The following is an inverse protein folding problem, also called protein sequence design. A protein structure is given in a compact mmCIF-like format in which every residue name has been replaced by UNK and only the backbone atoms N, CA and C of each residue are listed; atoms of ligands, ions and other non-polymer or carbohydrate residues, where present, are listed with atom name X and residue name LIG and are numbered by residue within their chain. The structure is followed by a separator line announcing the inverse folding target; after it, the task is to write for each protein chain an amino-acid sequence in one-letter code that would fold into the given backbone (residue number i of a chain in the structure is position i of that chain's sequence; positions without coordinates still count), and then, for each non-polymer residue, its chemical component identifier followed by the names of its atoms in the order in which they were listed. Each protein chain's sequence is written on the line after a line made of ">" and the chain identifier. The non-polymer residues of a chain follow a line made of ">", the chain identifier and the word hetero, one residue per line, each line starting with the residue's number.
data_IF_884403274075
#
_entry.id   IF_884403274075
#
_cell.length_a   1.000
_cell.length_b   1.000
_cell.length_c   1.000
_cell.angle_alpha   90.00
_cell.angle_beta   90.00
_cell.angle_gamma   90.00
#
_symmetry.space_group_name_H-M   'P 1'
#
loop_
_entity.id
_entity.type
_entity.pdbx_description
1 polymer ?
#
# COMPACT_ATOMS: atom_id res chain seq x y z
N UNK A 1 1.05 -8.48 15.49
CA UNK A 1 0.59 -8.32 14.28
C UNK A 1 0.60 -9.75 13.35
N UNK A 2 1.64 -10.95 13.16
CA UNK A 2 2.03 -11.80 12.36
C UNK A 2 0.85 -12.64 12.99
N UNK A 3 -0.19 -12.80 13.55
CA UNK A 3 -1.50 -14.11 13.72
C UNK A 3 -2.27 -13.49 13.02
N UNK A 4 -2.80 -11.67 13.22
CA UNK A 4 -4.08 -11.44 12.47
C UNK A 4 -3.20 -11.41 10.63
N UNK A 5 -2.13 -11.46 10.40
CA UNK A 5 -1.82 -11.63 9.07
C UNK A 5 -2.23 -13.12 8.30
N UNK A 6 -1.94 -14.04 8.91
CA UNK A 6 -2.55 -15.55 8.76
C UNK A 6 -3.62 -15.39 7.69
N UNK A 7 -5.00 -15.19 8.19
CA UNK A 7 -5.51 -14.93 7.47
C UNK A 7 -6.32 -13.91 6.40
N UNK A 8 -4.99 -13.14 6.16
CA UNK A 8 -5.32 -12.49 4.89
C UNK A 8 -4.76 -13.11 3.81
N UNK A 9 -5.58 -12.30 2.78
CA UNK A 9 -4.95 -12.75 1.12
C UNK A 9 -3.79 -11.80 0.87
N UNK A 10 -3.02 -12.71 0.37
CA UNK A 10 -2.29 -11.49 -0.19
C UNK A 10 -2.42 -12.09 -2.01
N UNK A 11 -2.85 -10.85 -2.84
CA UNK A 11 -1.96 -10.97 -4.14
C UNK A 11 -0.59 -10.98 -4.66
N UNK A 12 -0.64 -12.19 -5.64
CA UNK A 12 0.80 -12.03 -6.50
C UNK A 12 0.20 -11.71 -7.52
N UNK A 13 1.24 -10.27 -8.06
CA UNK A 13 1.46 -10.05 -9.36
C UNK A 13 2.67 -10.01 -10.00
N UNK A 14 2.74 -10.84 -11.80
CA UNK A 14 3.87 -10.51 -11.87
C UNK A 14 4.35 -9.60 -12.96
N UNK A 15 5.62 -8.94 -12.54
CA UNK A 15 6.00 -7.58 -13.44
C UNK A 15 6.51 -8.41 -14.77
N UNK A 16 6.00 -8.46 -15.90
CA UNK A 16 6.69 -8.34 -17.06
C UNK A 16 7.82 -7.45 -17.04
N UNK A 17 8.80 -7.38 -17.15
CA UNK A 17 9.69 -6.82 -18.08
C UNK A 17 9.55 -6.47 -19.77
N UNK A 18 9.48 -5.25 -20.37
CA UNK A 18 9.81 -5.21 -21.68
C UNK A 18 10.95 -6.53 -22.23
N UNK A 19 10.03 -7.18 -22.99
CA UNK A 19 11.07 -8.48 -23.42
C UNK A 19 11.43 -8.27 -24.72
N UNK A 20 13.20 -8.24 -25.26
CA UNK A 20 13.29 -8.06 -26.60
C UNK A 20 12.59 -9.67 -27.57
N UNK A 21 11.93 -10.30 -26.63
CA UNK A 21 11.47 -11.74 -27.98
C UNK A 21 10.25 -11.45 -27.80
N UNK A 22 9.70 -12.43 -29.12
CA UNK A 22 8.55 -12.30 -29.65
C UNK A 22 7.70 -13.35 -28.54
N UNK A 23 7.81 -13.26 -27.23
CA UNK A 23 7.19 -14.03 -26.19
C UNK A 23 6.01 -13.14 -25.51
N UNK A 24 4.65 -13.61 -25.85
CA UNK A 24 3.55 -12.81 -25.63
C UNK A 24 3.08 -13.46 -23.96
N UNK A 25 3.16 -12.96 -23.18
CA UNK A 25 2.36 -13.13 -21.82
C UNK A 25 0.79 -12.74 -22.14
N UNK A 26 0.43 -13.71 -21.55
CA UNK A 26 -1.34 -13.47 -21.57
C UNK A 26 -1.59 -12.42 -20.63
N UNK A 27 -2.17 -11.62 -20.96
CA UNK A 27 -3.01 -10.17 -19.85
C UNK A 27 -3.78 -10.16 -19.02
N UNK A 28 -4.61 -11.25 -19.16
CA UNK A 28 -6.17 -11.40 -18.42
C UNK A 28 -6.31 -11.96 -17.72
N UNK A 29 -4.98 -12.24 -16.68
CA UNK A 29 -4.83 -13.34 -15.47
C UNK A 29 -3.49 -12.98 -14.62
N UNK A 30 -2.60 -12.04 -14.32
CA UNK A 30 -1.60 -11.79 -13.89
C UNK A 30 -1.68 -12.18 -12.13
N UNK A 31 -2.89 -11.76 -11.98
CA UNK A 31 -2.53 -12.21 -10.47
C UNK A 31 -3.30 -13.32 -9.82
N UNK A 32 -2.63 -13.74 -8.77
CA UNK A 32 -2.86 -14.46 -8.24
C UNK A 32 -3.62 -14.60 -6.57
N UNK A 33 -4.42 -14.98 -6.14
CA UNK A 33 -4.76 -14.83 -4.41
C UNK A 33 -4.34 -15.90 -3.55
N UNK A 34 -3.34 -15.66 -2.47
CA UNK A 34 -3.48 -16.61 -1.84
C UNK A 34 -3.05 -16.56 -0.38
N UNK A 35 -2.71 -17.34 0.28
CA UNK A 35 -3.21 -16.61 1.79
C UNK A 35 -1.87 -16.26 2.26
N UNK A 36 -2.00 -15.36 3.37
CA UNK A 36 -0.19 -14.80 4.00
C UNK A 36 0.52 -15.79 4.47
N UNK A 37 0.09 -16.85 4.94
CA UNK A 37 0.70 -17.91 5.93
C UNK A 37 0.64 -19.20 5.03
N UNK A 38 0.56 -19.21 3.09
CA UNK A 38 0.89 -20.26 2.20
C UNK A 38 2.20 -20.78 2.03
N UNK A 39 2.77 -21.69 1.86
CA UNK A 39 3.92 -22.06 1.37
C UNK A 39 4.57 -21.45 0.08
N UNK A 40 3.19 -21.09 -1.11
CA UNK A 40 3.54 -20.08 -1.92
C UNK A 40 4.22 -18.45 -1.53
N UNK A 41 3.65 -17.92 -0.69
CA UNK A 41 4.41 -16.32 0.10
C UNK A 41 5.82 -16.65 0.96
N UNK A 42 6.10 -18.27 1.48
CA UNK A 42 7.42 -18.58 1.35
C UNK A 42 8.38 -18.53 0.61
N UNK A 43 7.95 -18.90 -0.46
CA UNK A 43 8.89 -19.43 -1.87
C UNK A 43 8.84 -17.42 -2.33
N UNK A 44 8.14 -16.64 -2.09
CA UNK A 44 7.82 -15.23 -2.55
C UNK A 44 9.19 -14.49 -1.88
N UNK A 45 9.40 -14.31 -0.17
CA UNK A 45 9.99 -13.32 0.53
C UNK A 45 11.58 -13.85 0.22
N UNK A 46 12.22 -14.35 -0.29
CA UNK A 46 13.50 -14.91 -0.90
C UNK A 46 13.68 -13.05 -2.27
N UNK A 47 12.73 -13.20 -3.08
CA UNK A 47 12.48 -12.23 -4.03
C UNK A 47 11.78 -10.80 -3.27
N UNK A 48 11.28 -10.98 -2.86
CA UNK A 48 11.01 -9.15 -1.78
C UNK A 48 12.37 -8.93 -1.42
N UNK A 49 12.63 -9.94 -0.78
CA UNK A 49 14.48 -8.99 -0.07
C UNK A 49 15.53 -8.77 -0.80
N UNK A 50 15.18 -9.15 -2.51
CA UNK A 50 15.90 -8.98 -2.86
C UNK A 50 15.80 -7.46 -3.78
N UNK A 51 14.22 -7.56 -3.98
CA UNK A 51 13.84 -6.24 -4.29
C UNK A 51 13.86 -5.14 -3.49
N UNK A 52 14.00 -5.42 -2.19
CA UNK A 52 13.84 -4.19 -0.92
C UNK A 52 15.38 -3.93 -1.37
N UNK A 53 16.43 -4.52 -2.35
CA UNK A 53 17.93 -4.51 -2.16
C UNK A 53 18.38 -3.82 -3.45
N UNK A 54 17.22 -3.53 -4.25
CA UNK A 54 17.08 -3.04 -5.91
C UNK A 54 16.43 -1.50 -5.56
N UNK A 55 15.46 -1.29 -4.62
CA UNK A 55 15.15 0.07 -4.51
C UNK A 55 16.13 0.71 -3.41
N UNK A 56 16.65 0.07 -2.57
CA UNK A 56 17.92 1.07 -1.78
C UNK A 56 19.09 1.30 -2.79
N UNK A 57 19.10 0.21 -3.58
CA UNK A 57 20.81 0.82 -4.63
C UNK A 57 20.08 1.93 -5.66
N UNK A 58 18.66 1.86 -6.08
CA UNK A 58 17.68 2.86 -6.77
C UNK A 58 17.84 4.25 -6.25
N UNK A 59 16.89 4.07 -5.21
CA UNK A 59 17.03 5.44 -4.13
C UNK A 59 18.33 6.05 -3.84
N UNK A 60 19.70 4.94 -3.64
CA UNK A 60 20.85 6.00 -3.91
C UNK A 60 21.08 6.56 -4.96
N UNK A 61 21.21 5.94 -6.34
CA UNK A 61 21.64 6.30 -7.36
C UNK A 61 20.51 7.20 -7.72
N UNK A 62 19.37 7.22 -7.45
CA UNK A 62 18.59 8.45 -7.82
C UNK A 62 18.83 9.83 -7.06
N UNK A 63 19.19 9.88 -5.79
CA UNK A 63 19.95 11.05 -4.83
C UNK A 63 20.93 11.12 -5.16
N UNK A 64 22.04 10.27 -5.98
CA UNK A 64 22.97 10.68 -7.05
C UNK A 64 22.92 11.68 -8.32
N UNK A 65 21.49 11.73 -8.75
CA UNK A 65 21.40 11.67 -10.07
C UNK A 65 21.77 10.50 -11.29
N UNK A 66 22.13 9.65 -10.77
CA UNK A 66 22.23 8.13 -11.54
C UNK A 66 21.54 7.25 -12.02
N UNK A 67 20.02 7.45 -11.36
CA UNK A 67 19.12 6.32 -11.76
C UNK A 67 18.59 6.41 -13.39
N UNK A 68 18.86 7.14 -13.86
CA UNK A 68 18.80 7.51 -15.80
C UNK A 68 19.08 6.02 -16.32
N UNK A 69 17.80 5.88 -17.14
CA UNK A 69 18.16 4.47 -17.80
C UNK A 69 18.86 3.13 -17.36
N UNK A 70 18.49 3.10 -16.27
CA UNK A 70 18.71 1.61 -15.32
C UNK A 70 18.09 0.80 -16.36
N UNK A 71 18.56 -0.81 -16.53
CA UNK A 71 17.94 -0.92 -17.89
C UNK A 71 17.08 -2.23 -16.77
N UNK A 72 15.95 -2.86 -17.48
CA UNK A 72 15.23 -3.55 -16.62
C UNK A 72 14.68 -3.38 -15.45
N UNK A 73 13.89 -2.24 -15.20
CA UNK A 73 13.31 -1.88 -13.88
C UNK A 73 12.02 -1.15 -14.42
N UNK A 74 11.09 -2.00 -13.95
CA UNK A 74 9.13 -1.05 -14.17
C UNK A 74 9.26 0.38 -13.93
N UNK A 75 8.75 0.85 -14.52
CA UNK A 75 8.60 2.48 -14.72
C UNK A 75 8.41 3.44 -13.29
N UNK A 76 7.36 2.21 -11.82
CA UNK A 76 7.73 3.05 -10.87
C UNK A 76 7.97 1.15 -9.63
N UNK A 77 8.61 1.64 -9.22
CA UNK A 77 8.93 0.74 -7.99
C UNK A 77 8.38 0.99 -6.60
N UNK A 78 8.27 0.25 -5.83
CA UNK A 78 7.81 0.32 -4.56
C UNK A 78 8.50 1.16 -3.22
N UNK A 79 7.87 2.03 -2.46
CA UNK A 79 8.67 2.50 -1.52
C UNK A 79 9.42 1.09 -0.72
N UNK A 80 10.62 2.08 -0.45
CA UNK A 80 11.54 1.37 0.87
C UNK A 80 10.78 1.05 1.74
N UNK A 81 9.90 1.75 2.34
CA UNK A 81 9.53 1.45 3.98
C UNK A 81 8.54 0.51 4.15
N UNK A 82 7.86 0.92 2.76
CA UNK A 82 6.51 -0.35 2.67
C UNK A 82 6.85 -1.69 2.97
N UNK A 83 7.85 -1.63 1.53
CA UNK A 83 8.57 -2.79 1.43
C UNK A 83 9.20 -3.62 2.31
N UNK A 84 9.76 -3.30 2.91
CA UNK A 84 10.74 -3.67 4.46
C UNK A 84 9.46 -3.63 5.72
N UNK A 85 8.66 -3.22 5.63
CA UNK A 85 7.41 -3.48 6.70
C UNK A 85 6.63 -4.69 6.17
N UNK A 86 6.25 -4.98 5.01
CA UNK A 86 6.01 -6.46 4.31
C UNK A 86 6.70 -7.00 4.69
N UNK A 87 8.20 -6.95 4.20
CA UNK A 87 8.71 -8.35 4.59
C UNK A 87 9.06 -8.42 6.24
N UNK A 88 9.15 -7.86 6.94
CA UNK A 88 9.22 -7.86 8.30
C UNK A 88 7.84 -8.40 8.92
N UNK A 89 6.64 -8.33 8.19
CA UNK A 89 5.36 -8.41 8.53
C UNK A 89 5.25 -10.40 8.51
N UNK A 90 5.69 -10.59 6.82
CA UNK A 90 5.92 -11.67 6.42
C UNK A 90 6.60 -12.85 7.08
N UNK A 91 7.96 -12.12 7.80
CA UNK A 91 9.06 -12.97 8.21
C UNK A 91 8.56 -13.30 9.76
N UNK A 92 7.36 -12.44 9.93
CA UNK A 92 6.45 -12.89 11.57
C UNK A 92 5.74 -14.47 11.08
N UNK A 93 5.27 -14.43 10.34
CA UNK A 93 4.54 -15.64 9.87
C UNK A 93 5.51 -16.87 9.33
N UNK A 94 6.62 -17.01 8.42
CA UNK A 94 7.08 -17.68 8.18
C UNK A 94 8.72 -17.90 8.42
N UNK A 95 9.20 -18.45 8.26
CA UNK A 95 10.78 -18.90 8.31
C UNK A 95 11.53 -17.18 8.08
N UNK A 96 12.45 -16.95 8.47
CA UNK A 96 13.30 -16.16 7.55
C UNK A 96 13.97 -16.78 6.50
N UNK A 97 14.25 -15.79 5.76
CA UNK A 97 14.79 -16.62 4.57
C UNK A 97 15.83 -15.50 3.94
N UNK A 98 17.14 -15.89 3.32
CA UNK A 98 17.90 -14.97 2.57
C UNK A 98 17.28 -14.19 1.67
N UNK A 99 18.21 -13.10 0.98
CA UNK A 99 18.22 -12.61 -0.39
C UNK A 99 18.60 -13.63 -1.23
N UNK A 100 18.15 -13.50 -2.70
CA UNK A 100 18.64 -14.56 -3.61
C UNK A 100 19.94 -14.02 -4.01
N UNK A 101 20.29 -12.66 -3.70
CA UNK A 101 21.84 -12.40 -4.61
C UNK A 101 22.66 -11.26 -3.39
N UNK A 102 23.78 -12.29 -3.32
CA UNK A 102 24.80 -12.11 -2.35
C UNK A 102 25.27 -10.73 -2.72
N UNK A 103 25.49 -10.48 -4.62
CA UNK A 103 25.94 -9.48 -4.56
C UNK A 103 25.63 -7.93 -4.71
N UNK A 104 24.27 -8.11 -4.31
CA UNK A 104 23.27 -6.59 -4.34
C UNK A 104 23.20 -6.78 -2.92
N UNK A 105 23.34 -7.57 -1.67
CA UNK A 105 23.49 -7.49 -0.30
C UNK A 105 24.90 -6.85 0.02
N UNK A 106 26.23 -7.16 -0.85
CA UNK A 106 27.28 -6.56 -0.74
C UNK A 106 27.44 -5.63 -1.39
N UNK A 107 26.80 -5.42 -2.66
CA UNK A 107 26.21 -3.79 -2.83
C UNK A 107 25.91 -2.72 -1.85
N UNK A 108 24.89 -3.16 -1.59
CA UNK A 108 24.33 -2.11 -0.55
C UNK A 108 25.05 -2.23 1.06
N UNK A 109 25.70 -3.18 1.05
CA UNK A 109 26.70 -2.69 2.33
C UNK A 109 27.75 -2.06 2.57
N UNK A 110 27.99 -1.81 1.09
CA UNK A 110 29.09 -0.66 0.61
C UNK A 110 28.44 1.07 0.58
N UNK A 111 27.49 0.97 0.08
CA UNK A 111 26.67 2.09 0.37
C UNK A 111 26.38 2.82 1.98
N UNK A 112 25.75 1.86 2.89
CA UNK A 112 25.76 2.19 4.15
C UNK A 112 27.23 2.32 4.72
N UNK A 113 28.13 1.61 4.35
CA UNK A 113 29.49 1.99 5.13
C UNK A 113 29.85 3.41 4.87
N UNK A 114 29.17 4.78 3.90
CA UNK A 114 29.77 5.70 3.51
C UNK A 114 31.05 5.75 3.22
N UNK A 115 31.25 4.72 2.10
CA UNK A 115 32.49 5.29 1.45
C UNK A 115 32.69 6.31 0.42
N UNK A 116 33.55 6.72 -0.07
CA UNK A 116 33.69 7.15 -1.64
C UNK A 116 33.33 6.63 -2.78
N UNK A 117 32.02 6.28 -2.76
CA UNK A 117 31.78 5.02 -4.12
C UNK A 117 31.91 6.39 -5.51
N UNK A 118 32.55 5.43 -6.29
CA UNK A 118 32.22 6.10 -7.56
C UNK A 118 30.90 5.31 -8.61
N UNK A 119 30.16 6.81 -8.63
CA UNK A 119 28.75 6.50 -8.98
C UNK A 119 29.02 5.83 -10.27
N UNK A 120 29.70 5.91 -11.33
CA UNK A 120 30.27 4.87 -12.60
C UNK A 120 29.76 3.20 -12.44
N UNK A 121 30.89 3.39 -11.53
CA UNK A 121 31.10 1.94 -10.98
C UNK A 121 30.08 1.28 -10.05
N UNK A 122 29.78 2.04 -9.20
CA UNK A 122 28.41 1.67 -8.47
C UNK A 122 27.29 1.11 -9.64
N UNK A 123 26.69 2.10 -10.10
CA UNK A 123 25.80 1.66 -11.75
C UNK A 123 26.11 0.50 -12.53
N UNK A 124 27.05 0.42 -12.85
CA UNK A 124 27.99 -1.01 -13.53
C UNK A 124 27.94 -2.33 -12.36
N UNK A 125 28.49 -1.90 -11.54
CA UNK A 125 28.35 -2.98 -10.42
C UNK A 125 26.46 -3.67 -10.32
N UNK A 126 25.88 -2.31 -9.88
CA UNK A 126 24.16 -2.45 -10.24
C UNK A 126 24.01 -3.32 -11.08
N UNK A 127 24.20 -2.95 -12.35
CA UNK A 127 23.33 -3.80 -13.37
C UNK A 127 23.87 -5.39 -13.19
N UNK A 128 25.25 -5.38 -13.52
CA UNK A 128 25.87 -6.62 -12.95
C UNK A 128 25.25 -7.68 -12.10
N UNK A 129 24.83 -6.96 -10.98
CA UNK A 129 24.39 -7.73 -9.75
C UNK A 129 22.65 -8.83 -10.28
N UNK A 130 21.69 -7.20 -11.01
CA UNK A 130 20.79 -7.66 -10.96
C UNK A 130 20.88 -8.50 -12.94
N UNK A 131 21.80 -8.64 -13.75
CA UNK A 131 21.93 -9.63 -14.21
C UNK A 131 22.64 -11.15 -13.96
N UNK A 132 23.31 -11.36 -12.67
CA UNK A 132 23.78 -12.53 -12.25
C UNK A 132 22.23 -12.75 -11.57
N UNK A 133 21.89 -12.02 -10.63
CA UNK A 133 20.46 -12.48 -10.24
C UNK A 133 19.41 -13.26 -11.26
N UNK A 134 19.28 -12.66 -12.02
CA UNK A 134 18.26 -12.58 -13.20
C UNK A 134 18.71 -14.15 -14.24
N UNK A 135 20.23 -14.31 -14.20
CA UNK A 135 20.73 -15.56 -14.58
C UNK A 135 21.25 -16.47 -13.48
N UNK A 136 20.72 -16.21 -12.30
CA UNK A 136 21.04 -17.60 -11.15
C UNK A 136 20.56 -18.44 -11.59
N UNK A 137 21.26 -20.04 -11.47
CA UNK A 137 20.35 -21.41 -11.40
C UNK A 137 19.38 -20.97 -9.99
N UNK A 138 20.06 -20.83 -8.55
CA UNK A 138 19.17 -20.89 -7.35
C UNK A 138 17.72 -19.90 -7.62
N UNK A 139 17.87 -18.67 -8.31
CA UNK A 139 16.52 -17.47 -8.84
C UNK A 139 15.55 -18.76 -9.90
N UNK A 140 16.15 -19.17 -10.81
CA UNK A 140 15.48 -20.43 -11.72
C UNK A 140 15.09 -20.77 -11.15
N UNK A 141 15.33 -22.10 -10.02
CA UNK A 141 14.93 -22.99 -9.18
C UNK A 141 13.79 -22.57 -8.43
N UNK A 142 14.06 -21.62 -7.95
CA UNK A 142 13.34 -21.04 -6.98
C UNK A 142 11.58 -20.59 -7.58
N UNK A 143 11.80 -19.66 -9.00
CA UNK A 143 10.90 -19.61 -9.94
C UNK A 143 10.12 -21.06 -10.11
N UNK A 144 10.60 -21.94 -10.91
CA UNK A 144 9.88 -22.85 -10.55
C UNK A 144 9.41 -23.94 -9.69
N UNK A 145 9.66 -23.63 -8.53
CA UNK A 145 9.38 -24.04 -7.19
C UNK A 145 8.04 -23.55 -6.68
N UNK A 146 8.48 -21.97 -7.05
CA UNK A 146 7.09 -21.14 -6.94
C UNK A 146 5.92 -21.94 -7.60
N UNK A 147 6.33 -21.73 -9.15
CA UNK A 147 4.87 -22.24 -10.05
C UNK A 147 4.50 -23.53 -9.87
N UNK A 148 5.17 -24.27 -9.05
CA UNK A 148 4.83 -25.19 -9.25
C UNK A 148 3.64 -25.37 -7.55
N UNK A 149 4.18 -24.98 -6.73
CA UNK A 149 2.98 -24.30 -5.22
C UNK A 149 2.07 -23.68 -5.86
N UNK A 150 2.08 -22.47 -6.79
CA UNK A 150 0.93 -21.87 -7.51
C UNK A 150 -0.33 -22.89 -7.99
N UNK A 151 0.58 -23.41 -8.54
CA UNK A 151 -0.35 -24.76 -9.65
C UNK A 151 -0.95 -25.61 -8.63
N UNK A 152 -0.69 -26.09 -7.52
CA UNK A 152 -1.27 -26.49 -7.03
C UNK A 152 -2.59 -25.91 -5.84
N UNK A 153 -1.85 -25.08 -5.66
CA UNK A 153 -3.02 -23.95 -4.63
C UNK A 153 -3.73 -23.95 -5.25
N UNK A 154 -3.79 -23.60 -6.45
CA UNK A 154 -5.00 -23.21 -7.35
C UNK A 154 -5.82 -24.17 -8.30
N UNK A 155 -5.51 -25.32 -7.59
CA UNK A 155 -5.93 -27.32 -7.98
C UNK A 155 -5.91 -27.19 -9.63
N UNK A 156 -5.03 -27.00 -10.22
CA UNK A 156 -4.71 -26.81 -12.03
C UNK A 156 -4.29 -28.16 -11.81
N UNK A 157 -5.55 -28.77 -12.67
CA UNK A 157 -5.37 -30.00 -13.46
C UNK A 157 -3.70 -29.54 -15.32
N UNK A 158 -3.01 -30.75 -15.06
CA UNK A 158 -2.42 -30.51 -16.56
C UNK A 158 -3.17 -30.60 -17.44
N UNK A 159 -3.41 -29.51 -18.73
CA UNK A 159 -2.22 -29.05 -19.10
C UNK A 159 -2.81 -27.51 -19.11
N UNK A 160 -2.94 -26.91 -17.63
CA UNK A 160 -3.87 -25.51 -17.50
C UNK A 160 -2.26 -24.49 -17.77
N UNK A 161 -2.69 -23.32 -18.52
CA UNK A 161 -1.48 -22.17 -18.37
C UNK A 161 -1.49 -21.38 -17.39
N UNK A 162 -0.41 -21.32 -16.93
CA UNK A 162 -0.15 -20.58 -15.35
C UNK A 162 0.52 -19.41 -16.06
N UNK A 163 -0.33 -18.01 -16.35
CA UNK A 163 0.40 -16.73 -16.85
C UNK A 163 1.11 -16.95 -18.04
N UNK A 164 0.35 -17.86 -19.17
CA UNK A 164 0.91 -18.30 -20.75
C UNK A 164 2.11 -19.17 -20.30
N UNK A 165 2.76 -19.72 -18.94
CA UNK A 165 3.42 -21.00 -18.98
C UNK A 165 2.90 -21.89 -18.74
N UNK A 166 3.45 -23.02 -19.35
CA UNK A 166 2.89 -24.28 -19.04
C UNK A 166 4.26 -25.24 -18.40
N UNK A 167 3.60 -26.19 -18.46
CA UNK A 167 4.62 -27.39 -18.21
C UNK A 167 5.25 -27.91 -19.76
N UNK A 168 6.56 -28.07 -19.60
CA UNK A 168 7.31 -28.45 -20.78
C UNK A 168 6.51 -30.29 -21.35
N UNK A 169 6.20 -30.32 -22.33
CA UNK A 169 5.39 -31.54 -22.72
C UNK A 169 6.54 -32.82 -22.70
N UNK A 170 7.85 -32.34 -22.82
CA UNK A 170 9.17 -33.36 -23.24
C UNK A 170 9.86 -33.92 -21.30
N UNK A 171 9.71 -33.07 -20.72
CA UNK A 171 10.31 -33.71 -19.62
C UNK A 171 9.31 -33.71 -18.27
N UNK A 172 8.24 -32.94 -18.77
CA UNK A 172 7.01 -32.60 -17.49
C UNK A 172 7.65 -32.28 -16.11
N UNK A 173 8.67 -31.21 -16.26
CA UNK A 173 9.07 -30.19 -14.94
C UNK A 173 9.35 -29.34 -15.51
N UNK A 174 9.43 -28.36 -16.05
CA UNK A 174 10.13 -27.62 -16.95
C UNK A 174 8.69 -26.09 -16.81
N UNK A 175 8.57 -25.17 -16.53
CA UNK A 175 7.68 -24.10 -16.36
C UNK A 175 8.47 -23.73 -17.77
N UNK A 176 7.36 -23.21 -19.43
CA UNK A 176 8.16 -22.63 -20.28
C UNK A 176 6.73 -21.70 -21.09
N UNK A 177 7.06 -20.95 -21.92
CA UNK A 177 5.63 -20.33 -22.58
C UNK A 177 5.23 -21.05 -23.45
N UNK A 178 3.70 -20.36 -23.82
CA UNK A 178 3.10 -21.49 -24.94
C UNK A 178 3.42 -21.44 -26.41
N UNK A 179 4.36 -20.50 -26.84
CA UNK A 179 5.59 -20.79 -28.36
C UNK A 179 6.37 -21.76 -27.89
N UNK A 180 7.11 -21.17 -26.78
CA UNK A 180 8.59 -22.57 -26.63
C UNK A 180 8.15 -24.06 -26.45
N UNK A 181 7.03 -24.18 -25.51
CA UNK A 181 6.28 -25.84 -25.13
C UNK A 181 5.85 -26.56 -26.41
N UNK A 182 5.76 -26.32 -28.04
CA UNK A 182 6.02 -26.96 -28.84
C UNK A 182 7.29 -26.56 -29.86
N UNK A 183 7.99 -26.39 -29.61
CA UNK A 183 9.38 -26.22 -30.41
C UNK A 183 10.36 -27.79 -29.88
N UNK A 184 10.90 -28.66 -30.61
CA UNK A 184 11.43 -30.15 -30.36
C UNK A 184 12.64 -29.63 -30.08
N UNK A 185 13.30 -28.24 -30.75
CA UNK A 185 14.75 -27.52 -30.06
C UNK A 185 15.14 -27.41 -29.08
N UNK A 186 15.48 -28.57 -28.04
CA UNK A 186 16.44 -28.91 -26.75
C UNK A 186 17.30 -27.68 -26.27
N UNK A 187 17.73 -27.06 -26.75
CA UNK A 187 18.63 -26.16 -26.52
C UNK A 187 18.59 -24.64 -25.91
N UNK A 188 17.29 -24.30 -25.80
CA UNK A 188 16.62 -23.38 -25.02
C UNK A 188 16.26 -23.71 -23.50
N UNK A 189 17.70 -24.46 -22.83
CA UNK A 189 16.53 -24.65 -21.28
C UNK A 189 17.01 -23.63 -20.36
N UNK A 190 18.27 -22.88 -21.04
CA UNK A 190 18.76 -21.72 -19.87
C UNK A 190 19.00 -20.17 -20.05
N UNK A 191 18.12 -19.76 -21.15
CA UNK A 191 17.36 -18.39 -21.33
C UNK A 191 16.42 -17.93 -21.62
N UNK A 192 15.77 -19.00 -20.94
CA UNK A 192 13.94 -18.56 -21.26
C UNK A 192 13.13 -18.24 -20.12
N UNK A 193 13.94 -18.71 -18.75
CA UNK A 193 12.69 -17.66 -17.90
C UNK A 193 14.13 -16.55 -17.51
N UNK A 194 14.70 -16.04 -18.43
CA UNK A 194 15.77 -14.91 -18.38
C UNK A 194 14.85 -13.40 -18.49
N UNK A 195 13.36 -13.79 -18.93
CA UNK A 195 12.42 -12.34 -19.47
C UNK A 195 11.50 -12.77 -18.32
N UNK A 196 11.13 -11.76 -17.98
CA UNK A 196 9.78 -11.36 -16.80
C UNK A 196 9.42 -12.18 -16.18
N UNK A 197 10.33 -11.94 -14.74
CA UNK A 197 9.04 -11.84 -13.41
C UNK A 197 10.14 -11.01 -12.54
N UNK A 198 10.06 -9.83 -12.68
CA UNK A 198 10.08 -9.15 -11.19
C UNK A 198 8.82 -9.04 -10.61
N UNK A 199 8.77 -9.88 -9.34
CA UNK A 199 7.84 -9.52 -8.15
C UNK A 199 7.94 -8.25 -7.48
N UNK A 200 7.09 -7.13 -8.53
CA UNK A 200 7.04 -5.62 -7.94
C UNK A 200 6.14 -5.28 -7.45
N UNK A 201 5.71 -4.78 -6.22
CA UNK A 201 4.15 -5.26 -5.59
C UNK A 201 3.78 -4.12 -5.45
N UNK A 202 2.65 -4.07 -6.54
CA UNK A 202 1.73 -2.81 -7.16
C UNK A 202 0.41 -3.03 -5.83
N UNK A 203 0.84 -2.24 -4.82
CA UNK A 203 -0.44 -1.86 -3.85
C UNK A 203 -1.72 -1.82 -4.45
N UNK A 204 -1.35 -0.73 -6.00
CA UNK A 204 -2.10 -0.09 -7.20
C UNK A 204 -3.22 -0.62 -7.58
N UNK A 205 -2.89 -2.03 -8.06
CA UNK A 205 -3.76 -3.10 -8.78
C UNK A 205 -4.95 -3.48 -7.27
N UNK A 206 -3.98 -3.94 -6.40
CA UNK A 206 -4.81 -4.70 -5.39
C UNK A 206 -5.89 -3.49 -4.79
N UNK A 207 -5.34 -2.04 -4.59
CA UNK A 207 -6.56 -1.28 -4.40
C UNK A 207 -7.79 -0.40 -5.35
N UNK A 208 -7.08 -1.13 -6.62
CA UNK A 208 -7.99 -0.89 -7.14
C UNK A 208 -9.23 -1.91 -7.84
N UNK A 209 -9.05 -2.49 -7.15
CA UNK A 209 -9.83 -4.22 -7.17
C UNK A 209 -10.61 -4.20 -5.69
N UNK A 210 -9.86 -3.37 -5.04
CA UNK A 210 -10.28 -4.06 -3.49
C UNK A 210 -11.70 -2.85 -3.28
N UNK A 211 -12.50 -3.59 -2.43
CA UNK A 211 -14.20 -2.92 -1.78
C UNK A 211 -13.97 -2.54 -0.40
N UNK A 212 -13.76 -1.02 -0.75
CA UNK A 212 -13.42 -0.04 0.86
C UNK A 212 -14.91 -0.15 1.08
N UNK A 213 -15.32 -0.32 2.82
CA UNK A 213 -16.22 0.01 3.53
C UNK A 213 -16.20 1.08 4.35
N UNK A 214 -16.45 1.84 3.16
CA UNK A 214 -16.55 3.41 4.20
C UNK A 214 -17.48 3.69 5.26
N UNK A 215 -17.90 4.18 6.47
CA UNK A 215 -18.68 4.87 6.89
C UNK A 215 -18.64 5.99 7.74
N UNK A 216 -19.82 6.81 8.24
CA UNK A 216 -19.42 8.10 8.85
C UNK A 216 -19.79 7.61 10.63
N UNK A 217 -18.65 7.61 11.09
CA UNK A 217 -18.93 7.33 12.55
C UNK A 217 -19.76 8.91 13.52
N UNK A 218 -20.37 7.88 14.46
CA UNK A 218 -20.93 8.56 15.60
C UNK A 218 -20.28 9.23 16.43
N UNK A 219 -19.71 10.47 17.16
CA UNK A 219 -18.82 10.98 17.50
C UNK A 219 -19.22 10.49 19.05
N UNK A 220 -20.38 9.71 19.60
CA UNK A 220 -20.77 9.17 20.17
C UNK A 220 -20.02 7.88 21.11
N UNK A 221 -19.70 7.12 19.68
CA UNK A 221 -19.79 5.61 19.30
C UNK A 221 -19.50 4.88 20.59
N UNK A 222 -18.58 5.21 21.86
CA UNK A 222 -18.36 4.39 22.77
C UNK A 222 -19.00 4.77 24.05
N UNK A 223 -19.80 5.40 23.89
CA UNK A 223 -20.97 5.53 24.88
C UNK A 223 -21.48 4.28 25.49
N UNK A 224 -21.27 2.99 24.72
CA UNK A 224 -21.96 1.76 24.96
C UNK A 224 -23.44 1.72 24.46
N UNK A 225 -23.92 2.61 23.77
CA UNK A 225 -25.18 2.09 23.57
C UNK A 225 -25.61 2.91 22.03
N UNK A 226 -24.59 2.73 21.01
CA UNK A 226 -24.59 3.18 19.42
C UNK A 226 -24.68 1.77 18.89
N UNK A 227 -26.48 1.52 18.56
CA UNK A 227 -26.68 0.27 17.55
C UNK A 227 -26.85 0.96 16.81
N UNK A 228 -27.26 1.65 16.10
CA UNK A 228 -27.34 2.50 14.69
C UNK A 228 -25.80 3.03 14.25
N UNK A 229 -24.65 1.89 13.81
CA UNK A 229 -23.80 2.02 13.04
C UNK A 229 -24.39 2.87 11.70
N UNK A 230 -23.93 3.52 11.58
CA UNK A 230 -24.08 4.68 10.37
C UNK A 230 -23.60 3.63 9.28
N UNK A 231 -25.01 3.33 8.01
CA UNK A 231 -24.56 2.21 7.21
C UNK A 231 -23.58 2.39 6.66
N UNK A 232 -22.50 1.38 5.99
CA UNK A 232 -21.19 1.34 5.80
C UNK A 232 -21.86 1.02 4.21
N UNK A 233 -21.28 2.18 3.38
CA UNK A 233 -21.24 1.66 1.97
C UNK A 233 -19.97 1.54 1.29
N UNK A 234 -20.11 0.58 0.61
CA UNK A 234 -18.88 -0.37 -0.57
C UNK A 234 -18.45 0.68 -1.64
N UNK A 235 -17.07 1.23 -1.79
CA UNK A 235 -16.95 1.78 -2.61
C UNK A 235 -15.44 0.59 -3.21
N UNK A 236 -15.27 0.61 -4.97
CA UNK A 236 -14.32 -0.10 -5.15
C UNK A 236 -13.30 1.38 -5.51
N UNK A 237 -11.93 0.37 -4.82
CA UNK A 237 -10.67 1.73 -4.92
C UNK A 237 -10.72 2.10 -5.93
N UNK A 238 -10.55 1.80 -7.69
CA UNK A 238 -10.40 2.28 -8.35
C UNK A 238 -11.25 3.07 -9.10
N UNK A 239 -12.19 2.91 -8.40
CA UNK A 239 -13.75 3.87 -9.07
C UNK A 239 -13.33 5.45 -8.99
N UNK A 240 -14.12 5.83 -9.75
CA UNK A 240 -14.38 7.36 -10.10
C UNK A 240 -15.10 8.15 -8.72
N UNK A 241 -15.71 7.60 -7.73
CA UNK A 241 -16.07 7.41 -6.53
C UNK A 241 -15.07 7.27 -5.67
N UNK A 242 -14.39 6.31 -5.62
CA UNK A 242 -13.15 6.94 -4.59
C UNK A 242 -12.20 8.28 -5.05
N UNK A 243 -12.16 8.15 -6.25
CA UNK A 243 -11.59 9.77 -6.07
C UNK A 243 -12.06 10.66 -6.32
N UNK A 244 -13.12 11.28 -5.71
CA UNK A 244 -13.96 11.96 -5.44
C UNK A 244 -13.79 11.83 -3.73
N UNK A 245 -14.42 10.72 -3.14
CA UNK A 245 -14.13 11.00 -1.63
C UNK A 245 -12.37 10.81 -1.43
N UNK A 246 -11.17 10.85 -2.39
CA UNK A 246 -10.12 10.88 -1.58
C UNK A 246 -9.43 12.25 -0.74
N UNK A 247 -9.86 13.41 -1.41
CA UNK A 247 -9.14 14.52 -0.62
C UNK A 247 -9.92 14.13 1.06
N UNK A 248 -11.37 13.97 1.26
CA UNK A 248 -11.66 14.08 2.63
C UNK A 248 -11.28 12.85 3.50
N UNK A 249 -10.81 11.61 3.16
CA UNK A 249 -10.45 10.86 3.50
C UNK A 249 -8.74 11.46 3.88
N UNK A 250 -8.03 12.28 3.43
CA UNK A 250 -6.84 12.43 3.28
C UNK A 250 -6.81 13.43 4.10
N UNK A 251 -7.63 14.24 4.25
CA UNK A 251 -7.94 14.89 5.51
C UNK A 251 -7.84 14.43 6.87
N UNK A 252 -8.44 13.27 6.93
CA UNK A 252 -8.96 12.52 8.26
C UNK A 252 -7.87 12.02 8.22
N UNK A 253 -7.04 11.26 7.07
CA UNK A 253 -6.05 9.99 7.97
C UNK A 253 -5.09 11.41 8.58
N UNK A 254 -4.66 12.71 7.75
CA UNK A 254 -3.59 13.57 8.39
C UNK A 254 -4.10 14.11 9.74
N UNK A 255 -5.16 14.59 9.69
CA UNK A 255 -5.63 14.63 11.45
C UNK A 255 -5.40 13.24 12.24
N UNK A 256 -5.67 12.26 11.88
CA UNK A 256 -5.67 11.58 12.68
C UNK A 256 -4.15 10.92 13.27
N UNK A 257 -3.11 10.83 12.11
CA UNK A 257 -1.73 10.93 12.22
C UNK A 257 -1.37 11.90 13.11
N UNK A 258 -2.15 13.10 12.60
CA UNK A 258 -1.19 14.45 13.57
C UNK A 258 -1.61 14.21 15.19
N UNK A 259 -3.20 13.80 15.41
CA UNK A 259 -3.84 13.03 16.58
C UNK A 259 -3.40 12.18 17.43
N UNK A 260 -2.38 10.97 16.77
CA UNK A 260 -1.61 10.03 17.17
C UNK A 260 -0.34 10.76 17.97
N UNK A 261 0.37 11.51 16.75
CA UNK A 261 1.40 12.13 17.38
C UNK A 261 1.07 13.22 18.69
N UNK A 262 0.37 13.84 18.64
CA UNK A 262 -0.38 14.97 19.62
C UNK A 262 -0.45 13.90 20.73
N UNK A 263 -0.89 12.69 20.90
CA UNK A 263 -0.90 12.05 22.18
C UNK A 263 -0.16 11.34 22.33
N UNK A 264 1.15 11.02 21.42
CA UNK A 264 2.90 10.41 21.77
C UNK A 264 2.95 11.77 22.83
N UNK A 265 3.08 13.02 22.78
CA UNK A 265 3.66 14.09 23.07
C UNK A 265 2.99 15.10 24.63
N UNK A 266 1.30 14.01 25.16
CA UNK A 266 0.78 14.54 26.23
C UNK A 266 0.04 15.78 26.00
N UNK A 267 0.02 15.99 24.47
CA UNK A 267 -0.59 17.09 23.86
C UNK A 267 -2.29 17.01 24.07
N UNK A 268 -3.01 17.99 24.72
CA UNK A 268 -4.48 17.68 24.62
C UNK A 268 -5.33 18.17 23.85
N UNK A 269 -6.40 18.08 22.72
CA UNK A 269 -6.84 18.68 21.78
C UNK A 269 -8.35 19.25 22.33
N UNK A 270 -8.48 19.05 23.84
CA UNK A 270 -9.96 19.83 24.25
C UNK A 270 -10.79 18.43 24.76
N UNK A 271 -11.32 18.99 25.80
CA UNK A 271 -12.81 18.79 25.66
C UNK A 271 -13.38 17.64 25.28
N UNK A 272 -13.81 16.43 24.36
CA UNK A 272 -15.06 15.50 24.23
C UNK A 272 -15.01 15.07 22.61
N UNK A 273 -13.17 15.30 22.61
CA UNK A 273 -12.92 13.95 21.23
C UNK A 273 -11.73 12.91 21.55
N UNK A 274 -12.97 12.08 21.42
CA UNK A 274 -12.05 10.69 21.59
C UNK A 274 -11.85 10.03 20.27
N UNK A 275 -10.53 9.43 20.26
CA UNK A 275 -10.10 9.24 18.62
C UNK A 275 -9.56 7.71 18.77
N UNK A 276 -10.16 6.28 18.40
CA UNK A 276 -9.45 5.05 18.18
C UNK A 276 -8.10 5.15 17.61
N UNK A 277 -7.00 4.87 17.89
CA UNK A 277 -5.81 5.20 17.52
C UNK A 277 -5.20 3.80 17.05
N UNK A 278 -5.92 2.63 17.24
CA UNK A 278 -5.60 1.21 17.30
C UNK A 278 -5.41 1.04 15.65
N UNK A 279 -6.05 1.20 15.07
CA UNK A 279 -5.95 1.63 13.33
C UNK A 279 -5.37 2.59 12.76
N UNK A 280 -5.22 4.00 13.37
CA UNK A 280 -4.55 5.22 12.46
C UNK A 280 -3.62 4.68 11.73
N UNK A 281 -2.55 4.16 12.10
CA UNK A 281 -1.44 3.76 10.75
C UNK A 281 -2.13 3.00 9.92
N UNK A 282 -2.75 2.11 9.97
CA UNK A 282 -3.25 1.36 8.42
C UNK A 282 -4.34 2.52 8.00
N UNK A 283 -4.63 3.26 8.36
CA UNK A 283 -5.69 4.31 8.19
C UNK A 283 -4.82 5.00 6.81
N UNK A 284 -4.15 5.93 7.31
CA UNK A 284 -2.91 6.21 6.75
C UNK A 284 -2.29 5.73 5.55
N UNK A 285 -1.68 4.45 5.79
CA UNK A 285 -1.25 4.19 5.11
C UNK A 285 -2.07 3.11 3.55
N UNK A 286 -3.66 3.27 3.97
CA UNK A 286 -4.46 3.15 3.09
C UNK A 286 -4.51 4.04 1.68
N UNK A 287 -4.85 5.38 2.65
CA UNK A 287 -5.24 6.64 2.06
C UNK A 287 -4.26 6.72 1.36
N UNK A 288 -2.99 6.74 1.54
CA UNK A 288 -1.39 7.24 0.97
C UNK A 288 -1.60 6.67 -0.43
N UNK A 289 -1.88 5.22 -0.11
CA UNK A 289 -1.67 4.33 -1.41
C UNK A 289 -2.96 4.20 -2.87
N UNK A 290 -3.70 5.00 -2.26
CA UNK A 290 -4.79 5.22 -3.00
C UNK A 290 -4.87 6.64 -3.66
N UNK A 291 -3.71 7.33 -2.93
CA UNK A 291 -3.83 9.16 -3.58
C UNK A 291 -2.87 8.56 -4.37
N UNK A 292 -1.69 7.59 -4.59
CA UNK A 292 -0.58 7.27 -5.42
C UNK A 292 -1.36 6.36 -6.84
N UNK A 293 -2.49 5.95 -6.79
CA UNK A 293 -3.54 5.05 -7.46
C UNK A 293 -3.97 6.07 -8.51
N UNK A 294 -4.78 7.35 -7.62
CA UNK A 294 -5.46 7.79 -8.52
C UNK A 294 -4.94 9.62 -9.19
N UNK A 295 -3.48 9.31 -8.79
CA UNK A 295 -2.71 10.47 -9.21
C UNK A 295 -3.62 11.85 -8.86
N UNK A 296 -3.24 12.50 -7.69
CA UNK A 296 -4.62 13.46 -7.57
C UNK A 296 -4.95 14.59 -8.61
N UNK A 297 -6.84 14.60 -8.92
CA UNK A 297 -7.29 15.17 -9.44
C UNK A 297 -8.55 15.66 -8.75
N UNK A 298 -8.80 15.06 -7.61
CA UNK A 298 -9.59 15.58 -6.76
C UNK A 298 -9.59 16.82 -6.72
N UNK A 299 -10.50 17.73 -6.13
CA UNK A 299 -10.66 19.34 -5.19
C UNK A 299 -10.30 19.10 -3.54
N UNK A 300 -8.94 19.73 -3.86
CA UNK A 300 -8.32 19.83 -2.21
C UNK A 300 -8.72 20.75 -1.17
N UNK A 301 -9.07 20.28 -0.39
CA UNK A 301 -9.52 21.45 0.71
C UNK A 301 -8.55 22.39 1.03
N UNK A 302 -9.08 23.43 1.33
CA UNK A 302 -8.47 24.87 1.55
C UNK A 302 -7.36 24.45 2.47
N UNK A 303 -7.74 23.88 3.40
CA UNK A 303 -6.74 23.74 4.46
C UNK A 303 -5.65 22.90 4.84
N UNK A 304 -5.44 21.59 3.75
CA UNK A 304 -4.82 20.51 3.48
C UNK A 304 -3.39 20.83 3.23
N UNK A 305 -2.67 21.45 2.62
CA UNK A 305 -1.34 22.26 2.69
C UNK A 305 -0.93 22.52 4.49
N UNK A 306 -1.57 23.43 4.42
CA UNK A 306 -1.47 23.82 6.36
C UNK A 306 -1.23 22.67 7.14
N UNK A 307 -2.19 21.86 7.01
CA UNK A 307 -2.31 20.83 8.02
C UNK A 307 -1.28 19.37 8.08
N UNK A 308 -0.34 19.29 6.14
CA UNK A 308 0.25 19.02 5.62
C UNK A 308 1.95 19.08 6.76
N UNK A 309 1.94 20.23 6.56
CA UNK A 309 2.91 21.32 7.17
C UNK A 309 3.04 20.85 8.76
N UNK A 310 2.07 21.03 9.27
CA UNK A 310 1.78 21.00 10.71
C UNK A 310 1.93 19.46 11.55
N UNK A 311 1.31 18.45 10.63
CA UNK A 311 2.00 16.98 11.05
C UNK A 311 3.47 16.34 10.75
N UNK A 312 4.48 16.97 9.65
CA UNK A 312 5.76 17.05 9.51
C UNK A 312 6.40 17.34 10.31
N UNK A 313 5.92 18.36 11.22
CA UNK A 313 6.26 19.42 12.06
C UNK A 313 6.56 18.55 13.48
N UNK A 314 5.15 18.02 13.62
CA UNK A 314 5.22 17.09 14.83
C UNK A 314 5.81 15.91 14.68
N UNK A 315 6.24 15.40 13.60
CA UNK A 315 6.59 13.82 13.59
C UNK A 315 8.41 14.38 13.24
N UNK A 316 9.24 15.14 13.12
CA UNK A 316 10.32 15.42 13.19
C UNK A 316 10.80 16.23 14.07
N UNK A 317 9.90 16.22 15.62
CA UNK A 317 10.01 17.03 16.29
C UNK A 317 10.87 18.73 16.26
N UNK A 318 10.56 19.20 15.33
CA UNK A 318 10.81 20.47 15.07
C UNK A 318 9.91 21.45 16.47
N UNK A 319 9.07 21.39 16.83
CA UNK A 319 8.08 21.79 17.74
C UNK A 319 8.15 22.10 19.26
N UNK A 320 9.02 23.44 19.88
CA UNK A 320 8.69 23.28 21.50
C UNK A 320 7.41 23.57 21.52
N UNK A 321 7.30 23.08 23.24
CA UNK A 321 6.26 22.37 23.93
C UNK A 321 5.07 23.76 23.69
N UNK A 322 4.96 25.27 23.09
CA UNK A 322 4.32 26.02 23.16
C UNK A 322 3.82 26.69 21.68
N UNK A 323 4.67 26.07 20.62
CA UNK A 323 4.54 26.27 19.12
C UNK A 323 3.52 24.36 19.29
N UNK A 324 3.80 23.61 19.60
CA UNK A 324 3.09 22.06 20.08
C UNK A 324 1.64 22.73 20.34
N UNK A 325 1.48 23.07 21.16
CA UNK A 325 0.15 23.21 21.57
C UNK A 325 -0.77 24.30 20.85
N UNK A 326 -0.02 25.34 20.42
CA UNK A 326 -0.24 26.14 18.99
C UNK A 326 -1.27 25.12 17.88
N UNK A 327 -0.06 24.58 17.60
CA UNK A 327 -0.40 23.35 16.23
C UNK A 327 -1.77 22.48 16.48
N UNK A 328 -1.87 22.30 18.47
CA UNK A 328 -3.10 21.07 18.32
C UNK A 328 -4.16 22.67 18.11
N UNK A 329 -4.28 23.94 19.04
CA UNK A 329 -5.08 25.04 18.20
C UNK A 329 -5.69 25.03 17.45
N UNK A 330 -5.14 24.78 16.20
CA UNK A 330 -5.17 25.03 14.54
C UNK A 330 -5.32 23.95 14.08
N UNK A 331 -4.82 22.28 14.62
CA UNK A 331 -5.61 21.19 13.91
C UNK A 331 -7.13 20.84 14.29
N UNK A 332 -7.38 21.88 15.68
CA UNK A 332 -8.67 21.46 16.17
C UNK A 332 -10.12 22.30 15.02
N UNK A 333 -9.27 23.56 14.93
CA UNK A 333 -9.74 24.67 14.30
C UNK A 333 -10.43 23.77 12.71
N UNK A 334 -9.06 23.13 12.43
CA UNK A 334 -9.26 22.69 10.98
C UNK A 334 -10.44 21.56 10.96
N UNK A 335 -10.54 20.20 11.87
CA UNK A 335 -11.27 19.60 12.41
C UNK A 335 -12.62 20.29 12.46
N UNK A 336 -12.57 21.33 12.74
CA UNK A 336 -13.79 21.73 12.82
C UNK A 336 -14.58 22.92 11.52
N UNK A 337 -13.16 22.92 10.96
CA UNK A 337 -13.54 23.69 9.17
C UNK A 337 -13.79 22.59 8.15
N UNK A 338 -13.64 21.17 8.45
CA UNK A 338 -13.60 20.14 7.67
C UNK A 338 -15.19 19.93 8.49
N UNK A 339 -16.25 19.65 9.11
CA UNK A 339 -17.17 19.17 9.57
C UNK A 339 -17.93 20.17 9.35
N UNK A 340 -17.97 21.18 9.08
CA UNK A 340 -18.66 22.53 8.56
C UNK A 340 -18.22 22.32 7.09
N UNK A 341 -17.59 21.88 6.44
CA UNK A 341 -16.96 22.30 4.95
C UNK A 341 -17.91 21.76 3.53
N UNK A 342 -18.27 22.73 2.97
CA UNK A 342 -18.87 22.56 1.89
C UNK A 342 -18.21 21.68 0.80
N UNK A 343 -17.28 21.36 0.72
CA UNK A 343 -16.67 20.46 0.14
C UNK A 343 -16.65 18.82 0.46
N UNK A 344 -17.00 19.14 2.24
CA UNK A 344 -17.76 17.81 2.75
C UNK A 344 -19.09 17.32 2.17
N UNK A 345 -19.95 18.36 2.28
CA UNK A 345 -21.39 17.93 1.84
C UNK A 345 -21.57 18.15 0.50
N UNK A 346 -21.07 18.41 -0.27
CA UNK A 346 -20.63 18.45 -1.90
C UNK A 346 -20.43 17.39 -2.33
N UNK A 347 -19.17 16.51 -1.80
CA UNK A 347 -18.68 15.21 -1.50
C UNK A 347 -19.85 13.78 -1.40
N UNK A 348 -20.01 13.94 -0.18
CA UNK A 348 -21.24 12.82 0.32
C UNK A 348 -22.49 12.72 -0.35
N UNK A 349 -22.66 14.43 -1.11
CA UNK A 349 -23.89 14.67 -1.91
C UNK A 349 -23.50 13.91 -3.51
N UNK A 350 -22.39 13.56 -3.69
CA UNK A 350 -22.30 13.37 -5.03
C UNK A 350 -21.44 11.54 -5.09
N UNK A 351 -21.51 10.77 -3.77
CA UNK A 351 -21.58 9.78 -3.11
C UNK A 351 -22.84 9.74 -3.25
N UNK A 352 -23.92 9.64 -3.60
CA UNK A 352 -25.13 9.31 -3.37
C UNK A 352 -25.91 9.12 -1.97
N UNK A 353 -24.95 9.96 -1.27
CA UNK A 353 -25.59 9.81 0.46
C UNK A 353 -26.07 11.06 0.81
N UNK A 354 -27.40 11.38 1.73
CA UNK A 354 -28.05 12.74 2.22
C UNK A 354 -27.06 13.48 3.15
N UNK A 355 -26.79 14.80 2.26
CA UNK A 355 -26.40 15.96 3.11
C UNK A 355 -27.16 16.66 3.15
N UNK A 356 -27.75 17.40 4.23
CA UNK A 356 -27.79 18.85 4.69
C UNK A 356 -27.42 19.53 5.39
N UNK A 357 -27.66 20.41 5.70
CA UNK A 357 -26.96 21.50 6.80
C UNK A 357 -27.29 20.71 8.32
N UNK A 358 -28.05 20.10 8.17
CA UNK A 358 -28.58 19.36 9.74
C UNK A 358 -28.26 18.22 9.60
N UNK A 359 -28.16 17.25 8.52
CA UNK A 359 -27.67 15.60 8.31
C UNK A 359 -26.79 15.22 7.41
N UNK A 360 -25.93 14.10 7.67
CA UNK A 360 -25.27 13.90 6.96
C UNK A 360 -24.76 11.69 7.11
N UNK A 361 -25.67 11.51 5.96
CA UNK A 361 -25.73 9.80 6.16
C UNK A 361 -26.41 9.37 7.44
N UNK A 362 -27.52 9.11 7.65
CA UNK A 362 -28.25 9.16 9.10
C UNK A 362 -27.17 9.83 10.47
N UNK A 363 -26.23 10.53 9.83
CA UNK A 363 -26.09 11.21 11.55
C UNK A 363 -26.72 12.79 11.76
N UNK A 364 -26.91 13.31 12.85
CA UNK A 364 -27.82 14.02 13.42
C UNK A 364 -26.69 15.32 13.47
N UNK A 365 -27.20 16.77 13.34
CA UNK A 365 -26.06 17.83 13.61
C UNK A 365 -26.47 18.14 15.42
N UNK A 366 -25.80 17.75 16.55
CA UNK A 366 -26.61 18.50 17.41
C UNK A 366 -25.64 19.65 18.26
N UNK A 367 -26.51 20.48 17.83
CA UNK A 367 -25.82 21.68 18.57
C UNK A 367 -26.01 21.96 20.07
N UNK A 368 -25.01 22.24 20.69
CA UNK A 368 -25.12 22.39 21.87
C UNK A 368 -25.30 23.84 22.39
N UNK A 369 -26.25 24.04 23.46
CA UNK A 369 -27.09 25.37 23.28
C UNK A 369 -26.10 26.62 24.48
N UNK A 370 -24.85 25.94 24.86
CA UNK A 370 -24.11 26.90 25.35
C UNK A 370 -22.25 26.71 24.67
N UNK A 371 -21.96 27.98 23.94
CA UNK A 371 -20.67 28.33 23.41
C UNK A 371 -20.71 27.71 22.09
N UNK A 372 -20.28 28.36 20.87
CA UNK A 372 -19.80 27.92 19.68
C UNK A 372 -18.57 26.98 19.41
N UNK A 373 -18.54 26.42 20.03
CA UNK A 373 -17.77 24.91 20.33
C UNK A 373 -18.55 23.97 20.21
N UNK A 374 -18.35 23.83 18.60
CA UNK A 374 -19.11 22.31 18.47
C UNK A 374 -19.81 21.66 18.33
N UNK A 375 -21.15 21.82 17.13
CA UNK A 375 -22.21 21.10 16.72
C UNK A 375 -21.44 19.04 16.91
N UNK A 376 -21.87 18.28 17.25
CA UNK A 376 -21.11 16.74 17.12
C UNK A 376 -22.17 16.24 16.24
N UNK A 377 -21.46 15.40 15.33
CA UNK A 377 -22.30 14.67 14.79
C UNK A 377 -23.24 13.39 15.37
N UNK A 378 -23.85 13.00 15.57
CA UNK A 378 -24.33 11.89 16.19
C UNK A 378 -25.60 11.08 15.56
N UNK A 379 -25.79 9.96 15.88
CA UNK A 379 -26.79 9.02 15.29
C UNK A 379 -28.26 9.21 15.98
N UNK A 380 -28.81 8.92 15.22
CA UNK A 380 -30.54 9.43 15.59
C UNK A 380 -31.17 9.11 17.24
N UNK A 381 -29.98 7.70 17.67
CA UNK A 381 -30.15 7.79 18.66
C UNK A 381 -29.71 8.12 19.96
N UNK A 382 -28.37 9.07 20.02
CA UNK A 382 -27.63 9.77 20.53
C UNK A 382 -27.98 11.09 20.70
N UNK A 383 -29.01 11.54 19.10
CA UNK A 383 -29.92 12.17 19.29
C UNK A 383 -30.72 12.86 20.15
N UNK A 384 -31.62 11.93 20.11
CA UNK A 384 -33.16 11.67 21.11
C UNK A 384 -33.02 11.60 22.40
N UNK A 385 -30.96 11.28 22.77
CA UNK A 385 -30.87 11.22 24.74
C UNK A 385 -30.56 12.44 24.93
N UNK A 386 -30.34 13.85 23.99
CA UNK A 386 -30.34 14.82 24.18
C UNK A 386 -31.20 15.84 24.44
N UNK A 387 -32.09 15.27 23.20
CA UNK A 387 -33.22 16.00 23.26
C UNK A 387 -34.22 16.48 24.62
N UNK A 388 -34.81 17.22 25.14
CA UNK A 388 -35.16 17.37 25.99
C UNK A 388 -36.67 16.86 26.05
#
# INVERSE_FOLDING_TARGET
>A
MGDQLRSIHCNLDFLSLESIASCVLDSTDNTIVVQADSAVVQLVLPFLKTLLLIVECVDFLADEGAANDLPLLPATLPSFDSLEKVIQALESIHNAVSSLSMELVALVGRLADGSNVDISHLRQDFSQSIQEFTQSSATTTLIHDLFDAIAAEKNLQSPRLLFGFRKDAIDGTTWVCQAHSSSPTSSAIQTYLRCQAFGCWTLRYLMSQMVFQLRFQCEKHDQGSCKYASKSFAILGGSSLMCTILPILRACALLLKGLTLASFYDLEMGNGFQFDFQNALRHVNFVEALNVLHKTTGPRLAFEPTLVALVDRLENEELVDNQAQNAMKVMRQMFLDLRASVTLADTITQIGLDATKSQLNDLQQLERTSSKESALWVCNFHAMEVAP
#
